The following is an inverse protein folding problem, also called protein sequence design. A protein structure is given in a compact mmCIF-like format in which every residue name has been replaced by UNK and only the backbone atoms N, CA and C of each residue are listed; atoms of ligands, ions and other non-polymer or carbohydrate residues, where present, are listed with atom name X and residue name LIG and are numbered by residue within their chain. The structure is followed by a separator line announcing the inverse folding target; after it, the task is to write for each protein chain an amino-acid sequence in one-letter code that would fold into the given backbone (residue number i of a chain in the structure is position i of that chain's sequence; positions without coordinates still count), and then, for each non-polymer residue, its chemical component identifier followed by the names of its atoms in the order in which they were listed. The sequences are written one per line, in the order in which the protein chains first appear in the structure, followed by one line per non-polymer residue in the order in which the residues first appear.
data_IF_546914296024
#
_entry.id   IF_546914296024
#
_cell.length_a   1.000
_cell.length_b   1.000
_cell.length_c   1.000
_cell.angle_alpha   90.00
_cell.angle_beta   90.00
_cell.angle_gamma   90.00
#
_symmetry.space_group_name_H-M   'P 1'
#
loop_
_entity.id
_entity.type
_entity.pdbx_description
1 polymer ?
#
# COMPACT_ATOMS: atom_id res chain seq x y z
N UNK A 1 6.21 14.86 15.04
CA UNK A 1 6.73 13.70 14.09
C UNK A 1 5.51 12.83 13.49
N UNK A 2 5.35 12.74 12.20
CA UNK A 2 4.01 12.00 11.72
C UNK A 2 4.59 10.68 10.99
N UNK A 3 3.99 10.12 12.07
CA UNK A 3 3.92 7.95 11.88
C UNK A 3 3.08 7.93 11.21
N UNK A 4 3.34 6.31 9.78
CA UNK A 4 2.38 5.95 9.48
C UNK A 4 1.19 5.10 10.54
N UNK A 5 0.45 4.80 9.46
CA UNK A 5 -0.76 3.91 10.20
C UNK A 5 -0.10 2.69 10.04
N UNK A 6 0.12 1.53 10.20
CA UNK A 6 0.40 0.23 9.91
C UNK A 6 -0.36 -0.94 10.06
N UNK A 7 -0.77 -1.89 9.76
CA UNK A 7 -1.27 -2.89 9.80
C UNK A 7 -0.85 -4.25 8.99
N UNK A 8 -0.84 -5.54 9.00
CA UNK A 8 -1.04 -6.58 8.15
C UNK A 8 -2.02 -6.99 7.55
N UNK A 9 -1.17 -6.95 6.57
CA UNK A 9 -1.83 -7.37 5.06
C UNK A 9 -3.00 -9.02 5.08
N UNK A 10 -4.09 -8.58 4.92
CA UNK A 10 -5.37 -9.73 5.11
C UNK A 10 -5.70 -9.65 6.06
N UNK A 11 -5.77 -8.19 7.18
CA UNK A 11 -6.39 -8.30 8.40
C UNK A 11 -7.13 -7.16 7.71
N UNK A 12 -8.07 -6.74 7.94
CA UNK A 12 -9.11 -5.33 7.98
C UNK A 12 -8.34 -4.42 7.80
N UNK A 13 -8.27 -3.28 6.79
CA UNK A 13 -7.64 -2.04 7.46
C UNK A 13 -8.05 -0.78 8.37
N UNK A 14 -7.46 -0.27 8.65
CA UNK A 14 -8.04 0.56 9.64
C UNK A 14 -9.00 1.62 9.19
N UNK A 15 -9.37 2.72 10.09
CA UNK A 15 -10.28 3.11 9.48
C UNK A 15 -10.01 4.46 9.04
N UNK A 16 -8.31 4.71 9.01
CA UNK A 16 -8.35 6.20 8.43
C UNK A 16 -7.43 5.33 6.74
N UNK A 17 -7.56 4.40 6.61
CA UNK A 17 -7.24 3.98 5.19
C UNK A 17 -8.81 4.07 4.62
N UNK A 18 -8.80 5.29 3.29
CA UNK A 18 -9.63 5.47 2.58
C UNK A 18 -10.52 4.25 2.03
N UNK A 19 -11.50 4.26 1.77
CA UNK A 19 -12.22 3.32 1.21
C UNK A 19 -12.37 3.02 -0.08
N UNK A 20 -11.68 3.86 -0.97
CA UNK A 20 -11.64 3.95 -2.52
C UNK A 20 -10.16 2.96 -2.50
N UNK A 21 -9.55 2.47 -1.66
CA UNK A 21 -8.34 2.28 -1.62
C UNK A 21 -8.52 0.48 -1.08
N UNK A 22 -9.62 0.22 -0.25
CA UNK A 22 -10.01 -0.45 0.12
C UNK A 22 -9.97 -2.24 -0.81
N UNK A 23 -10.18 -1.92 -2.05
CA UNK A 23 -10.98 -2.70 -3.11
C UNK A 23 -9.63 -3.14 -3.52
N UNK A 24 -8.47 -2.01 -3.82
CA UNK A 24 -7.55 -2.45 -4.53
C UNK A 24 -6.28 -3.15 -3.96
N UNK A 25 -6.11 -2.92 -2.28
CA UNK A 25 -4.92 -3.38 -1.51
C UNK A 25 -6.29 -4.73 -1.38
N UNK A 26 -7.12 -5.21 -1.05
CA UNK A 26 -7.32 -6.55 -1.26
C UNK A 26 -7.03 -7.43 -2.73
N UNK A 27 -7.08 -6.61 -3.66
CA UNK A 27 -6.70 -7.31 -5.18
C UNK A 27 -5.02 -7.52 -5.09
N UNK A 28 -4.32 -6.38 -4.38
CA UNK A 28 -3.50 -6.71 -4.33
C UNK A 28 -2.67 -8.23 -3.43
N UNK A 29 -3.16 -8.03 -2.04
CA UNK A 29 -3.56 -8.97 -1.14
C UNK A 29 -4.02 -10.58 -1.65
N UNK A 30 -4.23 -10.93 -2.20
CA UNK A 30 -4.97 -11.65 -3.23
C UNK A 30 -4.08 -12.51 -3.75
N UNK A 31 -3.04 -11.15 -4.67
CA UNK A 31 -1.78 -12.16 -5.10
C UNK A 31 -0.47 -12.40 -4.11
N UNK A 32 -0.75 -12.41 -3.11
CA UNK A 32 0.44 -12.88 -1.89
C UNK A 32 0.48 -14.13 -1.91
N UNK A 33 1.74 -14.61 -1.66
CA UNK A 33 1.47 -15.98 -1.53
C UNK A 33 1.37 -16.57 -0.06
N UNK A 34 1.35 -17.88 -0.22
CA UNK A 34 1.09 -18.22 1.09
C UNK A 34 2.38 -18.24 2.09
N UNK A 35 2.06 -18.03 3.51
CA UNK A 35 3.10 -17.58 4.62
C UNK A 35 2.83 -16.76 5.10
N UNK A 36 3.96 -16.51 5.70
CA UNK A 36 3.99 -14.90 6.46
C UNK A 36 3.27 -13.78 5.80
N UNK A 37 2.67 -13.12 6.15
CA UNK A 37 2.15 -11.54 5.80
C UNK A 37 3.01 -10.47 5.92
N UNK A 38 2.91 -9.80 4.62
CA UNK A 38 3.83 -8.59 5.02
C UNK A 38 2.74 -7.50 5.56
N UNK A 39 3.56 -6.10 5.88
CA UNK A 39 2.33 -5.33 6.35
C UNK A 39 2.37 -4.07 5.64
N UNK A 40 1.45 -3.42 5.83
CA UNK A 40 1.37 -2.18 4.97
C UNK A 40 1.59 -1.21 5.91
N UNK A 41 1.97 0.18 5.10
CA UNK A 41 2.32 1.11 6.34
C UNK A 41 1.41 2.65 5.17
N UNK A 42 0.70 2.94 5.92
CA UNK A 42 -0.52 4.25 5.00
C UNK A 42 0.39 5.23 5.99
N UNK A 43 1.02 6.70 4.25
CA UNK A 43 0.89 7.80 4.53
C UNK A 43 0.41 8.34 3.60
N UNK A 44 0.88 9.62 4.48
CA UNK A 44 0.16 10.79 3.14
C UNK A 44 0.65 12.16 3.29
N UNK A 45 0.82 12.11 1.73
CA UNK A 45 2.14 12.91 0.90
C UNK A 45 0.94 14.32 0.13
N UNK A 46 1.23 15.21 1.04
CA UNK A 46 0.73 16.33 -0.15
C UNK A 46 -1.09 16.62 -0.59
N UNK A 47 -1.54 15.33 1.10
CA UNK A 47 -3.37 15.32 1.24
C UNK A 47 -3.45 14.03 0.34
N UNK A 48 -2.76 13.28 -0.69
CA UNK A 48 -3.30 11.74 -0.77
C UNK A 48 -2.78 11.01 0.26
N UNK A 49 -3.71 9.53 0.07
CA UNK A 49 -2.98 8.40 0.72
C UNK A 49 -1.96 7.65 -0.09
N UNK A 50 -1.29 6.96 0.54
CA UNK A 50 -0.24 5.95 0.19
C UNK A 50 0.00 5.02 1.06
N UNK A 51 -0.75 3.82 0.59
CA UNK A 51 -0.72 2.66 1.11
C UNK A 51 0.68 1.84 0.61
N UNK A 52 1.48 1.20 1.22
CA UNK A 52 2.90 1.00 0.99
C UNK A 52 2.99 -0.28 1.77
N UNK A 53 2.90 -1.67 0.62
CA UNK A 53 3.56 -2.92 1.35
C UNK A 53 4.98 -3.03 1.53
N UNK A 54 5.33 -4.19 2.76
CA UNK A 54 6.69 -4.06 2.65
C UNK A 54 7.53 -4.82 1.76
N UNK A 55 6.26 -5.19 0.66
CA UNK A 55 7.12 -6.17 -0.83
C UNK A 55 7.58 -4.90 -1.76
N UNK A 56 7.06 -3.98 -1.87
CA UNK A 56 7.79 -2.70 -2.82
C UNK A 56 5.93 -2.39 -3.59
N UNK A 57 4.95 -2.99 -3.42
CA UNK A 57 3.84 -2.34 -3.84
C UNK A 57 2.91 -1.44 -3.45
N UNK A 58 2.34 -0.50 -3.84
CA UNK A 58 2.13 0.88 -3.65
C UNK A 58 0.66 1.10 -4.02
N UNK A 59 -0.36 1.58 -3.50
CA UNK A 59 -1.65 1.83 -3.57
C UNK A 59 -1.70 3.06 -3.19
N UNK A 60 -2.48 3.99 -4.23
CA UNK A 60 -2.29 5.31 -4.07
C UNK A 60 -3.52 5.65 -4.52
N UNK A 61 -3.94 7.32 -4.17
CA UNK A 61 -4.99 7.92 -5.01
C UNK A 61 -4.89 8.63 -6.21
N UNK A 62 -5.07 8.58 -7.58
CA UNK A 62 -5.01 9.57 -8.35
C UNK A 62 -5.85 10.50 -8.17
N UNK A 63 -4.96 11.58 -9.21
CA UNK A 63 -6.16 13.19 -9.26
C UNK A 63 -7.45 12.71 -9.74
N UNK A 64 -8.06 11.78 -10.29
CA UNK A 64 -9.27 11.66 -10.89
C UNK A 64 -10.01 10.82 -9.50
N UNK A 65 -9.55 10.24 -8.71
CA UNK A 65 -10.09 9.62 -7.74
C UNK A 65 -10.20 8.55 -7.90
N UNK A 66 -8.96 7.47 -8.85
CA UNK A 66 -9.07 5.94 -9.11
C UNK A 66 -7.84 5.33 -7.99
N UNK A 67 -8.02 4.66 -7.64
CA UNK A 67 -6.73 3.38 -7.24
C UNK A 67 -6.12 3.66 -7.93
N UNK A 68 -4.24 3.72 -7.78
CA UNK A 68 -3.47 3.43 -8.99
C UNK A 68 -2.47 2.39 -8.09
N UNK A 69 -2.27 1.35 -8.94
CA UNK A 69 -0.96 0.67 -8.30
C UNK A 69 0.17 0.84 -8.56
N UNK A 70 1.07 0.75 -7.92
CA UNK A 70 2.52 1.48 -8.58
C UNK A 70 3.48 0.14 -7.44
N UNK A 71 4.74 0.23 -7.64
CA UNK A 71 6.27 -0.77 -7.23
C UNK A 71 7.36 0.19 -6.84
N UNK A 72 7.53 0.25 -6.32
CA UNK A 72 8.97 0.79 -5.51
C UNK A 72 10.13 -0.10 -5.58
N UNK A 73 10.51 -0.12 -6.65
CA UNK A 73 11.97 -1.09 -7.47
C UNK A 73 13.48 -0.19 -7.58
N UNK A 74 13.35 1.12 -7.10
CA UNK A 74 14.67 1.67 -7.01
C UNK A 74 15.57 1.39 -6.06
N UNK A 75 15.33 0.24 -5.43
CA UNK A 75 16.86 -0.24 -4.97
C UNK A 75 17.50 -1.23 -5.22
N UNK A 76 16.69 -1.47 -6.33
CA UNK A 76 17.47 -2.88 -7.41
C UNK A 76 18.36 -1.85 -8.07
N UNK A 77 18.45 -2.20 -8.07
CA UNK A 77 18.89 -1.62 -9.02
C UNK A 77 19.59 -1.87 -9.05
N UNK A 78 20.03 -2.55 -9.05
CA UNK A 78 20.37 -2.08 -9.23
C UNK A 78 21.36 -2.45 -10.10
N UNK A 79 21.02 -2.37 -9.79
CA UNK A 79 21.93 -2.87 -11.18
C UNK A 79 22.25 -3.78 -11.10
N UNK A 80 22.41 -3.23 -11.80
CA UNK A 80 22.94 -3.72 -12.11
C UNK A 80 22.93 -3.51 -13.06
#
# INVERSE_FOLDING_TARGET
MQLGTRWTAGSQPPASVPTELHETIAQVEAHLPEGPKPGWTLTWLEGRPIAELDTGVTVTLGADGLAVVGHIDGMDDEER
#
